data_IF_257341613257
#
_entry.id   IF_257341613257
#
_cell.length_a   1.000
_cell.length_b   1.000
_cell.length_c   1.000
_cell.angle_alpha   90.00
_cell.angle_beta   90.00
_cell.angle_gamma   90.00
#
_symmetry.space_group_name_H-M   'P 1'
#
loop_
_entity.id
_entity.type
_entity.pdbx_description
1 polymer ?
#
# COMPACT_ATOMS: atom_id res chain seq x y z
N UNK A 1 -15.48 -66.05 -2.81
CA UNK A 1 -14.11 -66.06 -2.84
C UNK A 1 -13.97 -64.55 -2.61
N UNK A 2 -13.93 -64.20 -1.88
CA UNK A 2 -13.13 -62.89 -1.51
C UNK A 2 -12.20 -62.53 -1.78
N UNK A 3 -11.67 -61.64 -3.77
CA UNK A 3 -10.25 -61.50 -3.76
C UNK A 3 -10.48 -59.69 -2.58
N UNK A 4 -9.72 -59.16 -2.02
CA UNK A 4 -8.73 -58.23 -1.65
C UNK A 4 -8.05 -57.51 -2.53
N UNK A 5 -7.74 -56.12 -2.43
CA UNK A 5 -7.35 -55.48 -3.50
C UNK A 5 -6.39 -54.16 -2.21
N UNK A 6 -5.08 -54.28 -2.53
CA UNK A 6 -4.14 -53.45 -2.05
C UNK A 6 -4.78 -51.94 -1.68
N UNK A 7 -3.98 -51.41 -0.46
CA UNK A 7 -4.76 -49.71 -0.54
C UNK A 7 -3.40 -49.42 -1.43
N UNK A 8 -3.95 -48.75 -2.49
CA UNK A 8 -3.11 -48.27 -3.28
C UNK A 8 -2.91 -46.62 -2.68
N UNK A 9 -1.48 -46.24 -2.28
CA UNK A 9 -0.90 -45.19 -1.59
C UNK A 9 -1.56 -44.00 -2.04
N UNK A 10 -1.87 -43.34 -1.47
CA UNK A 10 -1.86 -41.46 -1.87
C UNK A 10 -1.07 -41.24 -2.95
N UNK A 11 -0.89 -40.63 -3.87
CA UNK A 11 0.56 -39.80 -4.51
C UNK A 11 0.29 -38.09 -3.28
N UNK A 12 1.69 -38.29 -2.47
CA UNK A 12 2.30 -37.31 -2.36
C UNK A 12 1.94 -35.54 -3.15
N UNK A 13 0.54 -35.30 -2.16
CA UNK A 13 0.49 -33.80 -2.80
C UNK A 13 1.68 -33.15 -2.85
N UNK A 14 2.31 -32.24 -3.64
CA UNK A 14 3.01 -31.38 -3.75
C UNK A 14 2.92 -30.24 -2.76
N UNK A 15 3.60 -29.96 -1.41
CA UNK A 15 3.65 -29.12 -1.06
C UNK A 15 3.46 -27.75 -1.50
N UNK A 16 2.48 -26.52 -0.88
CA UNK A 16 1.89 -25.68 -1.42
C UNK A 16 3.39 -24.86 -1.41
N UNK A 17 3.72 -23.76 -2.22
CA UNK A 17 5.07 -23.15 -2.24
C UNK A 17 5.18 -22.39 -1.12
N UNK A 18 6.53 -21.84 -0.36
CA UNK A 18 6.14 -20.60 0.55
C UNK A 18 5.40 -19.31 0.45
N UNK A 19 4.97 -19.34 1.24
CA UNK A 19 4.06 -17.51 0.93
C UNK A 19 4.98 -16.55 0.34
N UNK A 20 5.18 -16.05 -0.98
CA UNK A 20 6.04 -14.83 -1.08
C UNK A 20 5.76 -14.10 -0.19
N UNK A 21 7.13 -13.97 0.64
CA UNK A 21 6.71 -12.95 1.57
C UNK A 21 6.66 -11.09 1.30
N UNK A 22 5.54 -10.55 1.23
CA UNK A 22 5.32 -9.39 0.53
C UNK A 22 5.72 -8.36 1.45
N UNK A 23 6.32 -7.62 0.79
CA UNK A 23 6.78 -6.43 1.79
C UNK A 23 6.08 -5.74 3.02
N UNK A 24 5.96 -5.79 4.33
CA UNK A 24 5.16 -5.55 5.23
C UNK A 24 4.85 -3.90 5.46
N UNK A 25 4.03 -3.80 5.92
CA UNK A 25 3.94 -1.96 6.22
C UNK A 25 4.70 -1.74 7.20
N UNK A 26 5.67 -1.05 7.40
CA UNK A 26 6.59 -0.26 8.20
C UNK A 26 5.97 -0.47 9.55
N UNK A 27 7.13 -0.68 10.63
CA UNK A 27 6.44 -0.32 12.22
C UNK A 27 6.27 0.70 12.62
N UNK A 28 5.92 1.65 11.82
CA UNK A 28 5.93 3.27 12.28
C UNK A 28 4.62 3.60 11.48
N UNK A 29 4.05 2.91 10.79
CA UNK A 29 2.86 3.15 9.69
C UNK A 29 3.44 3.79 8.69
N UNK A 30 2.36 3.76 7.47
CA UNK A 30 3.13 4.65 6.60
C UNK A 30 1.65 5.98 6.03
N UNK A 31 2.08 6.91 5.13
CA UNK A 31 0.64 7.77 5.10
C UNK A 31 -0.05 7.31 3.72
N UNK A 32 -1.28 7.31 4.11
CA UNK A 32 -2.04 7.32 2.67
C UNK A 32 -2.48 8.93 2.27
N UNK A 33 -1.79 9.75 1.15
CA UNK A 33 -2.66 11.33 0.91
C UNK A 33 -3.67 11.10 -0.44
N UNK A 34 -3.98 12.13 -0.61
CA UNK A 34 -4.79 12.49 -1.17
C UNK A 34 -3.85 12.61 -2.56
N UNK A 35 -4.39 12.13 -3.76
CA UNK A 35 -3.55 11.89 -4.82
C UNK A 35 -3.04 13.16 -5.89
N UNK A 36 -4.12 14.55 -5.27
CA UNK A 36 -3.60 15.78 -5.68
C UNK A 36 -3.07 16.56 -4.70
N UNK A 37 -2.60 16.55 -3.87
CA UNK A 37 -2.06 16.88 -2.82
C UNK A 37 -0.54 17.37 -3.39
N UNK A 38 -0.14 18.73 -3.36
CA UNK A 38 0.48 19.45 -4.12
C UNK A 38 1.01 20.29 -2.27
N UNK A 39 2.31 19.62 -2.11
CA UNK A 39 3.45 20.80 -0.89
C UNK A 39 2.86 20.77 0.51
N UNK A 40 1.61 21.49 0.49
CA UNK A 40 1.29 21.58 2.25
C UNK A 40 1.27 20.18 3.07
N UNK A 41 1.90 20.55 4.08
CA UNK A 41 1.92 19.61 5.36
C UNK A 41 0.67 19.90 6.30
N UNK A 42 -0.41 18.94 5.68
CA UNK A 42 -1.34 18.75 7.03
C UNK A 42 -2.77 18.26 6.22
N UNK A 43 -3.28 19.38 4.85
CA UNK A 43 -4.36 18.63 4.11
C UNK A 43 -4.79 17.32 3.38
N UNK A 44 -2.84 16.99 3.25
CA UNK A 44 -3.12 15.96 2.02
C UNK A 44 -3.68 14.17 2.90
N UNK A 45 -3.07 14.34 4.59
CA UNK A 45 -3.27 13.06 4.57
C UNK A 45 -4.39 12.64 5.62
N UNK A 46 -5.12 11.59 4.61
CA UNK A 46 -6.64 10.83 4.48
C UNK A 46 -6.38 9.39 5.87
N UNK A 47 -5.28 8.72 5.69
CA UNK A 47 -5.24 7.82 6.50
C UNK A 47 -3.58 7.70 7.11
N UNK A 48 -3.78 6.71 8.12
CA UNK A 48 -2.26 6.20 8.62
C UNK A 48 -2.31 4.45 8.58
N UNK A 49 -1.97 3.85 7.71
CA UNK A 49 -2.18 2.33 7.73
C UNK A 49 -0.96 1.72 8.55
N UNK A 50 -1.32 0.96 9.71
CA UNK A 50 -0.77 0.73 10.66
C UNK A 50 -0.14 -1.32 10.05
N UNK A 51 0.89 -1.76 10.44
CA UNK A 51 1.07 -2.61 10.52
C UNK A 51 0.52 -3.79 11.78
N UNK A 52 -0.27 -4.88 10.89
CA UNK A 52 -0.85 -5.82 12.26
C UNK A 52 -2.48 -5.46 12.25
N UNK A 53 -3.25 -4.37 11.24
CA UNK A 53 -4.51 -3.64 11.93
C UNK A 53 -4.69 -3.36 9.82
N UNK A 54 -3.83 -2.76 9.43
CA UNK A 54 -4.50 -2.09 8.13
C UNK A 54 -3.69 -2.94 6.72
N UNK A 55 -3.04 -3.90 7.13
CA UNK A 55 -2.33 -4.59 6.00
C UNK A 55 -3.33 -4.89 4.83
N UNK A 56 -4.90 -5.49 5.04
CA UNK A 56 -5.55 -5.16 3.99
C UNK A 56 -5.73 -4.56 3.39
N UNK A 57 -5.89 -2.78 3.93
CA UNK A 57 -6.75 -1.77 3.36
C UNK A 57 -6.15 -1.50 2.06
N UNK A 58 -7.42 -1.46 1.13
CA UNK A 58 -7.32 -0.72 -0.43
C UNK A 58 -8.31 -0.05 -0.70
N UNK A 59 -8.90 0.54 0.24
CA UNK A 59 -9.75 1.89 0.13
C UNK A 59 -9.65 2.61 1.19
N UNK A 60 -10.55 4.14 1.40
CA UNK A 60 -10.69 5.28 2.06
C UNK A 60 -11.40 5.36 1.80
N UNK A 61 -12.74 5.02 3.25
CA UNK A 61 -14.01 5.51 3.11
C UNK A 61 -14.69 6.83 2.91
N UNK A 62 -15.66 7.14 2.31
CA UNK A 62 -16.30 8.69 2.59
C UNK A 62 -15.70 9.63 1.14
N UNK A 63 -15.09 8.88 -0.14
CA UNK A 63 -14.79 9.48 -1.19
C UNK A 63 -14.98 8.93 -2.35
N UNK A 64 -15.46 9.31 -3.55
CA UNK A 64 -16.51 9.31 -4.43
C UNK A 64 -15.29 7.95 -5.38
N UNK A 65 -14.16 8.50 -5.91
CA UNK A 65 -13.27 7.34 -5.86
C UNK A 65 -12.24 6.66 -4.39
N UNK A 66 -12.93 6.05 -3.75
CA UNK A 66 -12.32 5.53 -2.91
C UNK A 66 -11.19 4.60 -2.51
N UNK A 67 -10.78 3.77 -3.54
CA UNK A 67 -9.26 2.67 -3.88
C UNK A 67 -8.14 3.61 -3.88
N UNK A 68 -7.53 2.85 -3.23
CA UNK A 68 -6.32 3.88 -3.00
C UNK A 68 -5.08 3.37 -4.21
N UNK A 69 -4.90 3.81 -5.33
CA UNK A 69 -4.15 4.38 -5.93
C UNK A 69 -2.37 3.91 -5.33
N UNK A 70 -1.90 2.95 -6.54
CA UNK A 70 -0.15 2.84 -6.35
C UNK A 70 0.28 3.80 -7.14
N UNK A 71 1.54 4.65 -6.59
CA UNK A 71 2.06 5.12 -7.11
C UNK A 71 3.37 5.09 -6.81
N UNK A 72 4.67 4.68 -7.90
CA UNK A 72 5.59 4.63 -7.58
C UNK A 72 7.08 5.76 -8.04
N UNK A 73 8.08 6.10 -7.56
CA UNK A 73 8.90 6.59 -7.70
C UNK A 73 10.30 6.30 -8.02
N UNK A 74 11.37 6.95 -8.44
CA UNK A 74 12.82 6.48 -9.06
C UNK A 74 13.21 6.40 -7.26
N UNK A 75 14.49 6.26 -7.32
CA UNK A 75 15.59 6.23 -6.19
C UNK A 75 15.76 7.81 -5.91
N UNK A 76 16.14 8.56 -6.98
CA UNK A 76 15.64 10.09 -6.82
C UNK A 76 14.72 11.22 -6.13
N UNK A 77 13.49 9.73 -6.23
CA UNK A 77 12.23 10.66 -5.98
C UNK A 77 11.26 11.49 -6.99
N UNK A 78 11.87 10.68 -8.29
CA UNK A 78 10.98 11.16 -9.66
C UNK A 78 9.64 10.05 -9.82
N UNK A 79 8.72 10.91 -10.01
CA UNK A 79 7.54 10.22 -9.77
C UNK A 79 7.27 9.44 -11.12
N UNK A 80 6.72 8.21 -11.52
CA UNK A 80 6.66 7.22 -12.31
C UNK A 80 4.85 6.71 -11.74
N UNK A 81 4.13 7.33 -12.27
CA UNK A 81 2.29 6.61 -12.01
C UNK A 81 2.49 5.65 -13.45
N UNK A 82 3.10 6.26 -14.41
CA UNK A 82 3.18 5.20 -15.93
C UNK A 82 4.73 4.97 -16.33
N UNK A 83 5.04 3.98 -16.21
CA UNK A 83 6.32 3.12 -16.37
C UNK A 83 6.21 2.32 -17.67
N UNK A 84 6.76 2.45 -19.03
CA UNK A 84 6.52 1.61 -20.16
C UNK A 84 5.56 1.83 -20.70
N UNK A 85 4.29 3.21 -20.32
CA UNK A 85 3.40 3.28 -21.17
C UNK A 85 2.09 3.22 -20.60
N UNK A 86 2.20 1.86 -19.13
CA UNK A 86 1.25 1.54 -18.33
C UNK A 86 1.20 1.79 -16.59
N UNK A 87 -0.05 2.39 -16.54
CA UNK A 87 -0.36 2.88 -15.45
C UNK A 87 -0.10 2.02 -14.40
N UNK A 88 0.27 2.34 -13.30
CA UNK A 88 1.14 1.16 -12.31
C UNK A 88 -0.16 0.23 -11.54
N UNK A 89 -1.10 0.91 -11.38
CA UNK A 89 -2.44 0.25 -10.51
C UNK A 89 -3.56 0.14 -11.43
N UNK A 90 -3.16 0.76 -12.69
CA UNK A 90 -4.49 0.54 -13.92
C UNK A 90 -4.32 1.97 -14.11
N UNK A 91 -5.51 2.08 -15.36
CA UNK A 91 -5.59 3.28 -16.03
C UNK A 91 -7.30 3.80 -15.11
N UNK A 92 -7.31 4.72 -14.73
CA UNK A 92 -9.03 5.18 -13.76
C UNK A 92 -9.57 5.79 -15.32
N UNK A 93 -9.29 6.42 -16.00
CA UNK A 93 -10.17 6.72 -17.12
C UNK A 93 -10.39 6.22 -18.12
N UNK A 94 -9.91 4.84 -18.39
CA UNK A 94 -10.82 3.67 -19.47
C UNK A 94 -11.15 2.84 -18.31
N UNK A 95 -11.27 2.18 -16.97
CA UNK A 95 -11.62 1.57 -16.38
C UNK A 95 -12.86 2.09 -15.80
N UNK A 96 -13.27 3.35 -15.61
CA UNK A 96 -14.75 4.15 -15.12
C UNK A 96 -14.43 4.57 -13.94
N UNK A 97 -13.13 4.50 -13.52
CA UNK A 97 -12.53 4.91 -12.21
C UNK A 97 -12.26 3.86 -11.17
N UNK A 98 -12.36 2.22 -11.70
CA UNK A 98 -12.28 1.28 -11.22
C UNK A 98 -10.37 1.04 -11.47
N UNK A 99 -9.96 1.07 -10.30
CA UNK A 99 -8.33 0.77 -10.53
C UNK A 99 -7.70 -0.18 -9.87
N UNK A 100 -7.15 -1.07 -9.91
CA UNK A 100 -6.39 -2.04 -9.16
C UNK A 100 -6.55 -2.06 -8.32
N UNK A 101 -7.43 -2.55 -6.79
CA UNK A 101 -7.05 -2.91 -5.44
C UNK A 101 -6.56 -3.90 -5.04
N UNK A 102 -5.15 -2.79 -4.81
CA UNK A 102 -4.09 -3.27 -3.82
C UNK A 102 -3.60 -3.19 -2.62
N UNK A 103 -3.53 -3.70 -1.77
CA UNK A 103 -2.82 -3.55 -0.55
C UNK A 103 -1.44 -2.92 -0.02
N UNK A 104 -0.82 -1.95 0.61
CA UNK A 104 0.18 -1.78 0.66
C UNK A 104 1.49 -2.48 0.43
N UNK A 105 1.54 -3.73 0.78
CA UNK A 105 2.21 -4.53 0.64
C UNK A 105 2.75 -5.27 -0.99
N UNK A 106 0.99 -5.24 -1.60
CA UNK A 106 0.94 -5.20 -3.24
C UNK A 106 1.79 -4.16 -3.83
N UNK A 107 1.21 -3.14 -3.68
CA UNK A 107 1.85 -1.53 -4.39
C UNK A 107 3.23 -1.70 -4.00
N UNK A 108 4.02 -1.57 -2.68
CA UNK A 108 5.44 -1.98 -2.86
C UNK A 108 5.97 -2.68 -3.06
N UNK A 109 5.50 -4.12 -3.37
CA UNK A 109 5.68 -4.99 -4.43
C UNK A 109 5.74 -5.03 -6.13
N UNK A 110 4.69 -4.20 -6.48
CA UNK A 110 4.37 -3.26 -8.04
C UNK A 110 5.37 -2.90 -7.82
N UNK A 111 5.70 -1.77 -7.28
CA UNK A 111 7.15 -0.86 -7.55
C UNK A 111 8.28 -1.94 -7.57
N UNK A 112 8.42 -2.43 -6.61
CA UNK A 112 9.92 -3.08 -6.34
C UNK A 112 10.13 -3.69 -7.86
N UNK A 113 9.07 -4.80 -8.72
CA UNK A 113 8.93 -5.34 -9.76
C UNK A 113 9.17 -4.57 -10.84
N UNK A 114 9.22 -3.29 -11.06
CA UNK A 114 9.67 -2.02 -11.84
C UNK A 114 10.68 -1.39 -11.33
N UNK A 115 11.45 -1.97 -10.92
CA UNK A 115 12.88 -1.32 -10.27
C UNK A 115 12.69 0.13 -9.76
N UNK A 116 11.25 0.69 -9.11
CA UNK A 116 11.02 1.51 -8.44
C UNK A 116 10.90 1.18 -6.81
N UNK A 117 10.55 2.97 -6.51
CA UNK A 117 9.94 2.44 -4.78
C UNK A 117 8.91 3.38 -4.71
N UNK A 118 8.10 3.15 -3.83
CA UNK A 118 7.29 3.80 -3.25
C UNK A 118 6.90 5.27 -3.03
N UNK A 119 6.68 6.00 -3.50
CA UNK A 119 6.93 7.39 -3.29
C UNK A 119 6.72 8.24 -1.56
N UNK A 120 7.42 8.89 -1.45
CA UNK A 120 7.12 10.28 -0.47
C UNK A 120 6.53 11.20 -0.26
N UNK A 121 5.33 11.22 -1.33
CA UNK A 121 4.80 12.76 -1.79
C UNK A 121 3.60 12.22 -2.48
N UNK A 122 2.94 12.77 -2.80
CA UNK A 122 1.77 12.71 -3.78
C UNK A 122 2.29 13.00 -5.31
N UNK A 123 1.98 12.29 -6.22
CA UNK A 123 2.81 12.36 -7.42
C UNK A 123 1.91 13.41 -8.36
N UNK A 124 1.21 14.50 -7.98
CA UNK A 124 -0.04 14.60 -8.82
C UNK A 124 0.47 15.44 -9.96
N UNK A 125 -0.50 15.32 -10.75
CA UNK A 125 -0.09 15.91 -12.24
C UNK A 125 0.52 15.27 -12.85
N UNK A 126 0.66 13.87 -12.76
CA UNK A 126 1.86 12.70 -13.43
C UNK A 126 1.30 11.59 -14.21
N UNK A 127 -0.59 11.58 -14.26
CA UNK A 127 -1.69 11.14 -15.17
C UNK A 127 -2.14 9.90 -14.16
N UNK A 128 -3.08 9.10 -14.91
CA UNK A 128 -3.57 8.25 -14.38
C UNK A 128 -4.96 8.43 -13.79
N UNK A 129 -5.36 9.37 -13.81
CA UNK A 129 -6.50 9.97 -13.24
C UNK A 129 -6.49 9.71 -11.44
N UNK A 130 -5.62 9.36 -11.08
CA UNK A 130 -4.90 9.07 -9.54
C UNK A 130 -5.29 10.39 -8.89
N UNK A 131 -4.86 11.58 -9.36
CA UNK A 131 -5.15 12.80 -8.61
C UNK A 131 -6.77 12.91 -8.01
N UNK A 132 -7.69 12.28 -8.69
CA UNK A 132 -8.73 12.09 -7.93
C UNK A 132 -9.07 10.39 -6.74
N UNK A 133 -8.07 9.70 -6.51
CA UNK A 133 -7.48 8.63 -5.34
C UNK A 133 -6.93 9.09 -4.23
N UNK A 134 -7.00 8.27 -3.35
CA UNK A 134 -5.92 8.55 -2.47
C UNK A 134 -5.01 7.65 -2.70
N UNK A 135 -3.64 8.24 -2.41
CA UNK A 135 -2.47 7.47 -2.65
C UNK A 135 -2.07 7.02 -1.99
N UNK A 136 -0.95 5.80 -2.08
CA UNK A 136 0.33 4.77 -1.03
C UNK A 136 1.43 5.87 -1.41
N UNK A 137 2.10 5.93 0.02
CA UNK A 137 3.35 6.85 -0.12
C UNK A 137 3.85 5.72 1.21
N UNK A 138 5.18 6.17 0.98
CA UNK A 138 6.05 5.53 2.23
C UNK A 138 6.70 6.51 3.18
N UNK A 139 5.63 7.67 3.27
CA UNK A 139 5.73 9.20 4.22
C UNK A 139 5.33 7.89 6.03
N UNK A 140 6.27 8.36 6.72
CA UNK A 140 5.86 7.46 7.69
C UNK A 140 4.76 8.23 8.80
N UNK A 141 3.65 8.03 9.32
CA UNK A 141 2.84 8.05 10.37
C UNK A 141 3.73 9.23 11.02
N UNK A 142 3.26 10.13 11.02
CA UNK A 142 3.49 10.90 12.74
C UNK A 142 3.84 9.84 14.07
N UNK A 143 4.88 10.02 14.53
CA UNK A 143 4.89 9.52 15.94
C UNK A 143 3.89 10.04 16.91
N UNK A 144 3.25 9.17 17.51
CA UNK A 144 2.11 9.89 18.30
C UNK A 144 3.31 10.66 19.47
N UNK A 145 2.22 12.17 19.82
CA UNK A 145 2.71 12.77 20.64
C UNK A 145 3.13 11.91 21.49
N UNK A 146 4.50 11.83 22.08
CA UNK A 146 5.06 11.56 23.49
C UNK A 146 4.20 12.33 24.64
N UNK A 147 3.39 11.11 25.03
CA UNK A 147 2.68 11.64 26.22
C UNK A 147 3.65 12.89 26.97
N UNK A 148 2.88 14.45 27.63
CA UNK A 148 3.70 14.67 28.22
C UNK A 148 4.18 14.20 29.60
N UNK A 149 5.58 13.77 29.92
CA UNK A 149 6.11 13.25 30.71
C UNK A 149 5.02 14.15 32.08
N UNK A 150 4.78 12.97 33.59
CA UNK A 150 4.20 13.87 34.55
C UNK A 150 4.88 14.38 34.97
N UNK A 151 4.21 15.79 35.75
CA UNK A 151 5.41 17.16 35.76
C UNK A 151 5.83 16.50 38.02
N UNK A 152 7.20 16.87 37.45
CA UNK A 152 8.05 16.73 38.98
C UNK A 152 7.11 16.80 40.27
N UNK A 153 7.12 15.54 40.92
CA UNK A 153 6.16 16.19 42.13
C UNK A 153 7.28 17.32 43.58
N UNK A 154 5.98 18.65 43.37
CA UNK A 154 6.44 19.42 44.21
C UNK A 154 7.01 19.11 45.98
N UNK A 155 8.36 19.41 45.96
CA UNK A 155 8.26 18.92 47.24
C UNK A 155 8.31 20.09 48.39
N UNK A 156 7.73 19.38 49.73
CA UNK A 156 7.11 20.73 50.70
C UNK A 156 8.32 21.01 51.43
#
# INVERSE_FOLDING_TARGET
VFTSLPCAAAPLSPSPPPPLSLPPIPAGGVKVLSGDASGMIGEAVLACLKPGTDDATTTVSGRPYPIIASQCCTAAGECRRVHDGQCVAGNALTLGGQIEELTYSQAAQRCSSLGLSMCRQSCAGKGCMYNRHPVFTSLPCAAAPLSPSPPPPLSL
#
